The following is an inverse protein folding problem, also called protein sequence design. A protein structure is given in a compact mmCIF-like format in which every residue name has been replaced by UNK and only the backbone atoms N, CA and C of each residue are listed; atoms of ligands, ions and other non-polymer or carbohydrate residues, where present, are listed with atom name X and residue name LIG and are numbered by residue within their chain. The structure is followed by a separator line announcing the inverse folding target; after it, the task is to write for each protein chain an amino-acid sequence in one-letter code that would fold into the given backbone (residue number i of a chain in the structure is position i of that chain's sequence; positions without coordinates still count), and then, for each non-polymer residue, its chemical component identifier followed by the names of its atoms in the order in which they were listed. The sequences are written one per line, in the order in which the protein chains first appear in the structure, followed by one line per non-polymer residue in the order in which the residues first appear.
data_IF_848490760987
#
_entry.id   IF_848490760987
#
_cell.length_a   1.000
_cell.length_b   1.000
_cell.length_c   1.000
_cell.angle_alpha   90.00
_cell.angle_beta   90.00
_cell.angle_gamma   90.00
#
_symmetry.space_group_name_H-M   'P 1'
#
loop_
_entity.id
_entity.type
_entity.pdbx_description
1 polymer ?
#
# COMPACT_ATOMS: atom_id res chain seq x y z
N UNK A 1 11.31 3.32 -9.05
CA UNK A 1 9.46 3.90 -8.89
C UNK A 1 9.06 2.12 -9.97
N UNK A 2 8.63 2.48 -10.87
CA UNK A 2 7.76 1.20 -11.90
C UNK A 2 8.82 -0.29 -11.97
N UNK A 3 10.10 -0.07 -11.79
CA UNK A 3 10.34 -1.43 -11.19
C UNK A 3 10.98 -1.83 -9.89
N UNK A 4 10.22 -0.81 -9.05
CA UNK A 4 10.38 -1.38 -7.27
C UNK A 4 8.84 -1.47 -7.23
N UNK A 5 8.16 -1.05 -7.79
CA UNK A 5 6.55 -1.58 -7.42
C UNK A 5 6.34 -2.58 -8.47
N UNK A 6 6.44 -3.05 -9.93
CA UNK A 6 6.46 -4.74 -10.36
C UNK A 6 7.12 -5.46 -9.67
N UNK A 7 8.25 -5.10 -8.98
CA UNK A 7 9.01 -6.25 -8.05
C UNK A 7 8.13 -6.31 -7.08
N UNK A 8 7.48 -5.52 -6.11
CA UNK A 8 6.72 -5.59 -5.21
C UNK A 8 5.41 -6.57 -5.45
N UNK A 9 4.58 -6.19 -6.60
CA UNK A 9 3.85 -7.11 -7.21
C UNK A 9 3.90 -8.67 -7.74
N UNK A 10 5.52 -8.77 -8.02
CA UNK A 10 6.11 -10.15 -8.33
C UNK A 10 5.96 -10.66 -6.79
N UNK A 11 6.70 -9.87 -5.75
CA UNK A 11 7.16 -10.68 -4.15
C UNK A 11 5.70 -10.77 -3.71
N UNK A 12 4.53 -10.57 -4.07
CA UNK A 12 3.00 -10.36 -3.17
C UNK A 12 2.48 -11.67 -4.50
N UNK A 13 2.62 -11.31 -5.33
CA UNK A 13 2.15 -12.57 -6.18
C UNK A 13 2.36 -14.15 -6.04
N UNK A 14 3.28 -14.33 -4.79
CA UNK A 14 3.35 -15.55 -4.64
C UNK A 14 2.80 -15.91 -2.95
N UNK A 15 1.68 -16.92 -2.94
CA UNK A 15 1.12 -17.41 -2.11
C UNK A 15 1.84 -17.28 -0.84
N UNK A 16 2.75 -17.87 -1.14
CA UNK A 16 3.49 -18.57 0.41
C UNK A 16 4.21 -17.08 1.33
N UNK A 17 4.50 -16.47 -0.17
CA UNK A 17 5.06 -14.89 0.63
C UNK A 17 4.08 -14.44 1.90
N UNK A 18 3.01 -13.90 0.55
CA UNK A 18 1.39 -13.62 1.15
C UNK A 18 0.88 -13.96 2.25
N UNK A 19 1.05 -15.34 2.71
CA UNK A 19 0.46 -16.16 3.69
C UNK A 19 2.10 -16.00 5.20
N UNK A 20 3.14 -15.90 4.83
CA UNK A 20 4.62 -15.63 5.64
C UNK A 20 3.93 -14.59 6.15
N UNK A 21 3.30 -13.44 5.64
CA UNK A 21 3.25 -11.69 6.12
C UNK A 21 2.01 -11.91 6.82
N UNK A 22 1.24 -12.25 6.53
CA UNK A 22 -0.21 -12.67 7.21
C UNK A 22 -0.02 -13.45 8.86
N UNK A 23 1.08 -14.51 8.92
CA UNK A 23 1.57 -14.53 10.14
C UNK A 23 1.89 -13.50 11.19
N UNK A 24 3.38 -12.84 10.51
CA UNK A 24 3.93 -12.03 11.21
C UNK A 24 3.58 -10.73 11.31
N UNK A 25 2.21 -10.54 10.50
CA UNK A 25 1.31 -9.34 11.11
C UNK A 25 0.72 -9.59 12.67
N UNK A 26 0.60 -10.84 13.14
CA UNK A 26 -0.61 -11.16 14.65
C UNK A 26 1.01 -11.68 15.80
N UNK A 27 2.09 -11.57 14.95
CA UNK A 27 2.96 -11.46 16.16
C UNK A 27 4.61 -12.23 15.35
N UNK A 28 5.68 -11.81 16.30
CA UNK A 28 7.29 -12.27 15.59
C UNK A 28 7.00 -13.54 15.16
N UNK A 29 7.77 -14.55 14.77
CA UNK A 29 7.80 -15.99 14.09
C UNK A 29 9.17 -16.60 14.14
N UNK A 30 9.43 -17.76 14.36
CA UNK A 30 10.90 -18.19 13.80
C UNK A 30 10.85 -19.34 12.95
N UNK A 31 11.68 -19.67 12.16
CA UNK A 31 11.36 -19.91 10.56
C UNK A 31 10.85 -21.83 10.75
N UNK A 32 11.10 -22.17 12.10
CA UNK A 32 9.90 -23.59 11.85
C UNK A 32 8.84 -23.65 12.66
N UNK A 33 8.87 -22.71 13.00
CA UNK A 33 6.56 -22.02 13.69
C UNK A 33 6.19 -21.78 12.15
N UNK A 34 6.71 -21.10 11.33
CA UNK A 34 5.94 -20.65 10.27
C UNK A 34 6.44 -22.15 8.85
N UNK A 35 7.53 -22.95 9.14
CA UNK A 35 7.26 -24.19 8.37
C UNK A 35 6.23 -24.76 9.06
N UNK A 36 5.83 -24.92 10.07
CA UNK A 36 4.38 -25.87 11.00
C UNK A 36 3.12 -25.40 10.49
N UNK A 37 2.68 -24.23 10.38
CA UNK A 37 1.73 -23.26 10.00
C UNK A 37 1.87 -23.42 8.48
N UNK A 38 2.53 -23.09 7.52
CA UNK A 38 2.77 -23.29 6.36
C UNK A 38 2.47 -25.04 5.63
N UNK A 39 2.85 -25.47 6.56
CA UNK A 39 3.25 -26.89 5.46
C UNK A 39 4.51 -26.89 4.76
N UNK A 40 5.46 -26.06 4.31
CA UNK A 40 6.37 -25.78 3.96
C UNK A 40 7.38 -26.04 4.53
N UNK A 41 8.81 -26.31 3.63
CA UNK A 41 9.88 -26.91 4.23
C UNK A 41 10.49 -25.87 4.66
N UNK A 42 11.47 -26.28 5.86
CA UNK A 42 12.34 -24.67 6.52
C UNK A 42 12.70 -23.99 5.37
N UNK A 43 13.87 -24.77 4.75
CA UNK A 43 14.54 -24.50 3.54
C UNK A 43 13.38 -23.42 2.32
N UNK A 44 12.61 -23.88 1.74
CA UNK A 44 11.77 -23.04 1.40
C UNK A 44 11.25 -21.36 1.89
N UNK A 45 10.59 -22.01 3.35
CA UNK A 45 10.27 -20.74 4.12
C UNK A 45 11.68 -19.28 4.24
N UNK A 46 13.15 -20.14 4.18
CA UNK A 46 14.01 -19.08 4.36
C UNK A 46 14.03 -18.47 3.35
N UNK A 47 14.13 -19.05 1.76
CA UNK A 47 14.61 -18.42 0.48
C UNK A 47 13.32 -17.61 0.72
N UNK A 48 11.63 -17.64 1.01
CA UNK A 48 10.65 -16.68 0.95
C UNK A 48 10.98 -15.97 1.94
N UNK A 49 11.55 -15.67 3.01
CA UNK A 49 12.09 -14.82 4.11
C UNK A 49 13.08 -13.84 3.60
N UNK A 50 14.20 -14.56 3.05
CA UNK A 50 15.42 -14.08 2.32
C UNK A 50 14.88 -12.73 0.88
N UNK A 51 13.93 -12.90 0.12
CA UNK A 51 13.13 -12.15 -0.80
C UNK A 51 12.44 -11.00 -0.13
N UNK A 52 11.59 -11.23 0.99
CA UNK A 52 10.99 -10.30 1.55
C UNK A 52 12.10 -9.22 1.95
N UNK A 53 12.55 -9.61 3.11
CA UNK A 53 13.79 -8.94 3.42
C UNK A 53 14.62 -7.97 2.51
N UNK A 54 15.12 -8.80 1.55
CA UNK A 54 15.69 -7.60 0.33
C UNK A 54 14.91 -6.96 -0.45
N UNK A 55 13.18 -7.21 -0.09
CA UNK A 55 12.10 -6.17 -0.19
C UNK A 55 12.25 -4.70 0.80
N UNK A 56 12.69 -5.19 1.61
CA UNK A 56 12.22 -4.54 2.85
C UNK A 56 11.01 -4.82 3.52
N UNK A 57 10.11 -5.68 3.37
CA UNK A 57 9.01 -5.50 3.89
C UNK A 57 9.40 -6.38 5.48
N UNK A 58 10.44 -7.54 5.80
CA UNK A 58 10.48 -8.12 6.97
C UNK A 58 12.16 -7.28 6.94
N UNK A 59 12.08 -7.50 9.02
CA UNK A 59 13.45 -7.58 9.03
C UNK A 59 13.88 -9.29 9.94
N UNK A 60 15.33 -8.97 10.60
CA UNK A 60 15.79 -10.15 11.67
C UNK A 60 16.01 -9.66 12.83
N UNK A 61 15.20 -10.35 13.85
CA UNK A 61 16.05 -9.79 14.87
C UNK A 61 16.22 -11.27 15.51
N UNK A 62 17.90 -11.04 16.43
CA UNK A 62 18.28 -12.20 17.07
C UNK A 62 18.01 -12.21 18.34
N UNK A 63 17.44 -13.27 19.10
CA UNK A 63 16.82 -13.12 20.63
C UNK A 63 17.80 -14.11 20.90
N UNK A 64 18.60 -13.53 22.25
CA UNK A 64 19.46 -14.75 23.22
C UNK A 64 18.46 -15.20 24.43
N UNK A 65 18.74 -16.45 24.13
CA UNK A 65 17.95 -17.32 25.28
C UNK A 65 18.24 -17.64 26.32
N UNK A 66 18.17 -17.74 27.32
CA UNK A 66 18.96 -17.65 28.71
C UNK A 66 19.25 -19.32 28.61
N UNK A 67 18.83 -20.29 28.32
CA UNK A 67 19.45 -21.84 27.83
C UNK A 67 19.12 -22.13 26.72
N UNK A 68 20.45 -22.22 25.38
CA UNK A 68 20.28 -22.55 24.50
C UNK A 68 20.55 -21.73 23.31
N UNK A 69 20.87 -22.19 21.95
CA UNK A 69 21.44 -21.31 20.49
C UNK A 69 20.40 -20.27 20.37
N UNK A 70 21.00 -18.71 20.16
CA UNK A 70 20.08 -17.87 19.66
C UNK A 70 18.88 -17.90 18.56
N UNK A 71 18.20 -17.74 18.87
CA UNK A 71 17.29 -17.71 17.75
C UNK A 71 16.85 -16.61 17.26
N UNK A 72 16.63 -16.21 15.72
CA UNK A 72 16.23 -15.31 14.93
C UNK A 72 14.67 -15.50 14.92
N UNK A 73 13.91 -14.12 15.37
CA UNK A 73 12.62 -13.94 14.90
C UNK A 73 12.62 -13.23 13.48
N UNK A 74 11.54 -13.19 12.64
CA UNK A 74 11.30 -12.53 11.78
C UNK A 74 9.82 -11.78 12.00
N UNK A 75 9.91 -10.34 11.89
CA UNK A 75 8.83 -8.80 11.72
C UNK A 75 9.06 -8.13 11.00
N UNK A 76 7.55 -7.60 10.73
CA UNK A 76 7.39 -6.52 9.66
C UNK A 76 8.29 -5.59 9.73
N UNK A 77 8.96 -5.47 8.83
CA UNK A 77 10.10 -4.04 9.04
C UNK A 77 9.32 -2.67 9.27
N UNK A 78 8.15 -2.48 7.90
CA UNK A 78 7.48 -1.59 7.60
C UNK A 78 5.78 -1.65 6.98
N UNK A 79 5.26 -0.95 7.03
CA UNK A 79 3.94 -1.30 6.57
C UNK A 79 3.59 -0.20 5.33
N UNK A 80 2.99 -0.65 4.31
CA UNK A 80 2.74 0.20 2.88
C UNK A 80 1.49 -0.09 2.61
N UNK A 81 0.43 0.90 2.18
CA UNK A 81 -0.92 0.81 1.24
C UNK A 81 -0.39 0.58 -0.43
N UNK A 82 -0.88 -0.37 -0.95
CA UNK A 82 -0.80 -0.87 -2.37
C UNK A 82 -1.89 -0.19 -2.65
N UNK A 83 -2.31 0.46 -4.31
CA UNK A 83 -3.86 0.60 -4.63
C UNK A 83 -3.52 0.02 -5.97
N UNK A 84 -4.12 -0.97 -6.59
CA UNK A 84 -3.98 -1.07 -8.06
C UNK A 84 -5.19 -0.89 -8.52
N UNK A 85 -5.13 0.07 -9.88
CA UNK A 85 -6.66 0.12 -10.61
C UNK A 85 -6.27 -0.19 -11.73
N UNK A 86 -7.27 -0.71 -12.70
CA UNK A 86 -7.19 -1.39 -13.82
C UNK A 86 -8.53 -0.97 -14.66
N UNK A 87 -9.23 -0.18 -15.34
CA UNK A 87 -9.87 0.17 -16.32
C UNK A 87 -9.14 -0.39 -17.71
N UNK A 88 -10.32 0.12 -18.53
CA UNK A 88 -10.17 0.00 -19.92
C UNK A 88 -8.89 0.51 -20.49
N UNK A 89 -8.65 1.96 -20.31
CA UNK A 89 -7.99 2.98 -20.27
C UNK A 89 -6.38 2.87 -19.67
N UNK A 90 -6.71 2.55 -18.23
CA UNK A 90 -5.56 2.75 -17.26
C UNK A 90 -5.42 1.53 -16.12
N UNK A 91 -3.76 1.28 -16.61
CA UNK A 91 -3.17 0.02 -15.57
C UNK A 91 -2.43 1.21 -14.62
N UNK A 92 -3.01 1.45 -13.39
CA UNK A 92 -2.38 2.11 -12.38
C UNK A 92 -2.19 2.24 -11.02
N UNK A 93 -1.26 1.59 -10.41
CA UNK A 93 -1.19 1.36 -9.05
C UNK A 93 -0.23 2.72 -8.35
N UNK A 94 -0.56 3.12 -7.12
CA UNK A 94 -0.33 3.66 -5.97
C UNK A 94 0.35 2.93 -4.96
N UNK A 95 1.15 3.34 -4.54
CA UNK A 95 2.23 2.50 -2.89
C UNK A 95 2.56 4.02 -1.89
N UNK A 96 1.83 3.94 -1.14
CA UNK A 96 2.29 4.84 0.36
C UNK A 96 2.86 4.02 1.38
N UNK A 97 3.14 4.72 2.15
CA UNK A 97 3.69 4.38 3.49
C UNK A 97 2.55 4.83 4.62
N UNK A 98 1.52 4.12 5.21
CA UNK A 98 0.66 4.78 6.21
C UNK A 98 1.06 5.72 7.17
N UNK A 99 1.00 6.73 7.21
CA UNK A 99 1.12 7.47 7.90
C UNK A 99 0.97 7.27 9.78
N UNK A 100 1.70 7.67 10.08
CA UNK A 100 1.11 7.63 12.12
C UNK A 100 -0.13 8.60 11.84
N UNK A 101 -1.28 7.74 12.68
CA UNK A 101 -2.39 7.83 13.34
C UNK A 101 -1.84 9.67 13.93
N UNK A 102 -2.65 10.89 13.04
CA UNK A 102 -2.03 12.06 13.20
C UNK A 102 -3.40 12.57 14.61
N UNK A 103 -2.92 12.84 15.85
CA UNK A 103 -3.38 13.26 17.10
C UNK A 103 -4.48 14.42 16.33
N UNK A 104 -5.55 14.05 15.52
CA UNK A 104 -6.69 14.91 14.79
C UNK A 104 -7.79 15.30 15.96
N UNK A 105 -8.81 15.43 16.03
CA UNK A 105 -10.13 15.30 16.27
C UNK A 105 -10.98 13.98 16.84
N UNK A 106 -10.90 13.01 15.54
CA UNK A 106 -11.54 11.69 15.70
C UNK A 106 -10.27 11.01 16.37
N UNK A 107 -8.95 11.01 16.37
CA UNK A 107 -8.40 10.16 17.39
C UNK A 107 -8.30 10.73 18.80
N UNK A 108 -8.53 11.96 19.43
CA UNK A 108 -9.21 12.46 20.50
C UNK A 108 -10.03 11.67 20.91
N UNK A 109 -11.21 12.17 20.24
CA UNK A 109 -12.43 11.10 20.68
C UNK A 109 -12.23 10.13 20.51
N UNK A 110 -11.71 9.05 19.72
CA UNK A 110 -11.72 7.39 19.87
C UNK A 110 -10.99 7.35 21.40
N UNK A 111 -10.18 8.06 21.56
CA UNK A 111 -8.81 7.96 22.65
C UNK A 111 -9.59 8.26 24.19
N UNK A 112 -10.46 9.07 24.52
CA UNK A 112 -11.30 9.63 25.25
C UNK A 112 -11.75 7.92 25.31
N UNK A 113 -13.15 7.78 24.66
CA UNK A 113 -13.85 6.38 24.49
C UNK A 113 -12.96 5.28 24.85
N UNK A 114 -12.01 5.23 24.21
CA UNK A 114 -11.45 3.87 25.17
C UNK A 114 -10.56 4.14 26.31
N UNK A 115 -10.29 5.70 26.46
CA UNK A 115 -10.00 5.81 28.06
C UNK A 115 -11.15 5.76 29.00
N UNK A 116 -12.42 5.78 28.54
CA UNK A 116 -13.78 5.82 29.41
C UNK A 116 -13.47 4.82 30.63
N UNK A 117 -13.93 4.87 32.09
CA UNK A 117 -14.10 4.23 32.83
C UNK A 117 -15.69 3.70 33.13
N UNK A 118 -16.06 4.15 31.88
CA UNK A 118 -17.95 3.44 32.17
C UNK A 118 -17.45 1.76 32.05
N UNK A 119 -18.70 1.19 32.43
CA UNK A 119 -19.47 0.06 32.31
C UNK A 119 -18.98 -0.78 31.25
N UNK A 120 -18.41 -1.87 31.48
CA UNK A 120 -18.10 -2.16 29.72
C UNK A 120 -19.04 -2.37 28.46
N UNK A 121 -20.51 -2.54 28.93
CA UNK A 121 -21.64 -2.92 28.07
C UNK A 121 -21.62 -1.69 27.71
N UNK A 122 -21.48 -0.33 28.37
CA UNK A 122 -21.85 0.99 27.58
C UNK A 122 -20.91 1.50 26.89
N UNK A 123 -19.47 1.28 27.47
CA UNK A 123 -18.66 1.76 26.45
C UNK A 123 -18.19 0.86 25.07
N UNK A 124 -18.97 -0.37 25.32
CA UNK A 124 -18.59 -0.90 23.59
C UNK A 124 -20.26 -0.71 23.05
N UNK A 125 -21.30 -0.09 23.77
CA UNK A 125 -22.24 0.86 22.56
C UNK A 125 -21.43 1.84 22.31
N UNK A 126 -21.46 2.91 23.30
CA UNK A 126 -20.37 4.30 22.93
C UNK A 126 -19.18 3.99 21.59
N UNK A 127 -18.55 2.86 21.54
CA UNK A 127 -17.81 2.79 20.45
C UNK A 127 -18.03 2.29 19.33
N UNK A 128 -19.08 1.13 19.52
CA UNK A 128 -19.72 0.80 18.10
C UNK A 128 -20.41 1.83 17.78
N UNK A 129 -21.10 2.73 18.43
CA UNK A 129 -21.57 4.16 17.41
C UNK A 129 -20.53 4.92 16.99
N UNK A 130 -19.62 5.03 17.40
CA UNK A 130 -18.48 5.94 17.18
C UNK A 130 -17.86 5.48 15.51
N UNK A 131 -17.77 4.02 15.71
CA UNK A 131 -17.22 3.54 14.38
C UNK A 131 -18.04 3.61 13.38
N UNK A 132 -19.79 3.36 13.75
CA UNK A 132 -20.59 3.71 12.64
C UNK A 132 -20.07 5.09 12.26
N UNK A 133 -19.92 5.76 12.75
CA UNK A 133 -19.52 7.49 12.35
C UNK A 133 -18.33 7.30 11.62
N UNK A 134 -17.55 6.84 11.77
CA UNK A 134 -16.20 6.85 11.14
C UNK A 134 -16.49 5.92 9.43
N UNK A 135 -17.52 4.60 9.61
CA UNK A 135 -17.62 3.99 8.73
C UNK A 135 -18.36 4.48 7.37
N UNK A 136 -18.86 5.69 8.23
CA UNK A 136 -19.85 6.59 7.33
C UNK A 136 -19.28 7.58 6.28
N UNK A 137 -18.49 8.15 7.27
CA UNK A 137 -17.43 9.18 6.64
C UNK A 137 -16.28 8.60 6.01
N UNK A 138 -16.23 7.52 6.59
CA UNK A 138 -15.21 6.79 5.06
C UNK A 138 -16.38 6.55 3.54
N UNK A 139 -17.09 5.94 3.66
CA UNK A 139 -18.23 5.89 2.76
C UNK A 139 -17.96 6.88 1.68
N UNK A 140 -18.72 8.19 2.33
CA UNK A 140 -18.68 9.89 1.62
C UNK A 140 -17.74 10.20 0.95
N UNK A 141 -16.18 9.54 2.19
CA UNK A 141 -15.24 10.23 1.47
C UNK A 141 -14.11 9.13 0.04
N UNK A 142 -14.71 8.15 0.05
CA UNK A 142 -14.78 7.12 -0.97
C UNK A 142 -15.47 7.43 -1.83
N UNK A 143 -16.84 7.67 -2.09
CA UNK A 143 -17.39 8.46 -3.16
C UNK A 143 -17.23 9.30 -4.12
N UNK A 144 -16.90 10.45 -2.92
CA UNK A 144 -16.36 11.57 -3.58
C UNK A 144 -14.67 11.24 -3.80
N UNK A 145 -14.35 10.59 -3.62
CA UNK A 145 -13.03 10.42 -4.31
C UNK A 145 -13.24 9.85 -5.58
N UNK A 146 -13.84 8.65 -5.80
CA UNK A 146 -14.11 7.86 -6.65
C UNK A 146 -15.08 8.57 -7.88
N UNK A 147 -15.46 9.66 -7.78
CA UNK A 147 -16.15 10.43 -8.75
C UNK A 147 -14.78 11.81 -9.70
N UNK A 148 -13.93 12.11 -7.94
CA UNK A 148 -12.79 12.73 -8.58
C UNK A 148 -11.58 12.37 -9.25
N UNK A 149 -11.69 10.66 -9.47
CA UNK A 149 -10.68 9.83 -10.21
C UNK A 149 -11.48 9.50 -11.52
N UNK A 150 -12.70 9.20 -11.66
CA UNK A 150 -13.06 8.85 -13.03
C UNK A 150 -13.03 10.47 -13.73
N UNK A 151 -13.28 11.65 -12.98
CA UNK A 151 -13.21 13.14 -14.03
C UNK A 151 -11.78 13.05 -14.23
N UNK A 152 -10.69 12.89 -13.25
CA UNK A 152 -9.36 12.52 -13.91
C UNK A 152 -8.66 12.18 -15.31
N UNK A 153 -9.36 10.79 -14.98
CA UNK A 153 -8.51 9.32 -15.91
C UNK A 153 -9.22 10.00 -17.47
N UNK A 154 -11.03 10.61 -17.19
CA UNK A 154 -11.25 10.84 -18.46
C UNK A 154 -10.28 12.18 -18.62
N UNK A 155 -9.96 13.38 -18.25
CA UNK A 155 -8.79 14.65 -18.62
C UNK A 155 -7.62 14.02 -19.10
N UNK A 156 -7.20 12.69 -18.17
CA UNK A 156 -5.32 12.75 -18.61
C UNK A 156 -5.75 11.83 -20.16
N UNK A 157 -6.26 10.76 -20.05
CA UNK A 157 -6.92 10.30 -21.32
C UNK A 157 -7.25 11.26 -22.93
N UNK A 158 -7.90 11.92 -22.46
CA UNK A 158 -8.35 13.17 -23.33
C UNK A 158 -6.62 13.93 -24.02
N UNK A 159 -5.86 14.77 -22.49
CA UNK A 159 -4.60 14.97 -22.60
C UNK A 159 -3.55 13.93 -23.61
N UNK A 160 -3.85 12.69 -23.34
CA UNK A 160 -2.67 12.00 -23.87
C UNK A 160 -3.13 11.64 -25.38
N UNK A 161 -4.18 11.53 -25.81
CA UNK A 161 -4.70 11.51 -27.15
C UNK A 161 -4.58 13.06 -27.85
N UNK A 162 -4.86 14.05 -27.66
CA UNK A 162 -4.14 15.10 -27.85
C UNK A 162 -3.22 15.21 -27.63
N UNK A 163 -2.23 15.57 -27.45
CA UNK A 163 -0.77 15.18 -27.79
C UNK A 163 -0.68 14.88 -28.91
N UNK A 164 -0.79 13.35 -28.50
CA UNK A 164 -0.53 12.47 -29.66
C UNK A 164 -1.02 12.12 -31.05
N UNK A 165 -2.18 13.40 -31.36
CA UNK A 165 -2.25 14.34 -32.67
C UNK A 165 -1.43 15.08 -32.45
N UNK A 166 -1.54 16.14 -32.29
CA UNK A 166 -0.33 16.88 -32.47
C UNK A 166 0.91 16.87 -32.56
N UNK A 167 2.16 15.65 -32.05
CA UNK A 167 2.36 15.19 -32.03
C UNK A 167 2.92 14.63 -33.97
N UNK A 168 1.69 13.91 -34.01
CA UNK A 168 1.48 13.51 -35.69
C UNK A 168 1.45 14.31 -36.49
N UNK A 169 0.88 15.44 -36.03
CA UNK A 169 0.56 16.54 -37.19
C UNK A 169 1.64 17.49 -37.44
N UNK A 170 2.13 18.14 -36.19
CA UNK A 170 3.51 19.24 -35.82
C UNK A 170 4.43 18.59 -34.71
N UNK A 171 5.35 18.61 -34.71
CA UNK A 171 6.30 17.96 -33.97
C UNK A 171 7.20 19.37 -33.40
N UNK A 172 7.30 20.43 -34.11
CA UNK A 172 7.88 21.64 -33.92
C UNK A 172 6.81 22.43 -32.22
N UNK A 173 5.56 22.59 -32.75
CA UNK A 173 4.33 22.67 -31.88
C UNK A 173 3.96 22.10 -30.59
N UNK A 174 4.72 20.34 -30.97
CA UNK A 174 4.46 19.54 -29.66
C UNK A 174 5.62 19.37 -29.00
N UNK A 175 6.88 20.33 -29.25
CA UNK A 175 7.61 20.67 -28.33
C UNK A 175 7.42 21.73 -27.70
N UNK A 176 7.20 22.76 -28.45
CA UNK A 176 6.46 24.29 -27.65
C UNK A 176 5.73 23.66 -26.60
N UNK A 177 4.47 23.21 -27.00
CA UNK A 177 3.61 22.66 -25.64
C UNK A 177 3.98 21.81 -24.42
N UNK A 178 5.18 20.91 -24.97
CA UNK A 178 5.56 19.97 -24.02
C UNK A 178 6.46 20.85 -23.03
N UNK A 179 7.54 21.84 -23.68
CA UNK A 179 8.35 22.75 -22.43
C UNK A 179 7.57 23.41 -21.47
N UNK A 180 6.13 24.28 -21.86
CA UNK A 180 5.44 24.61 -20.65
C UNK A 180 4.44 23.53 -19.95
N UNK A 181 3.72 22.68 -20.64
CA UNK A 181 2.75 22.00 -19.48
C UNK A 181 3.60 20.48 -18.85
N UNK A 182 4.74 20.27 -19.01
CA UNK A 182 5.39 19.05 -18.62
C UNK A 182 5.71 19.45 -16.68
N UNK A 183 5.79 20.46 -16.39
CA UNK A 183 6.24 20.53 -15.12
C UNK A 183 4.82 20.58 -14.26
N UNK A 184 4.07 21.03 -14.96
CA UNK A 184 2.32 20.73 -14.77
C UNK A 184 1.62 19.68 -14.38
N UNK A 185 2.50 18.56 -15.46
CA UNK A 185 2.33 17.33 -15.23
C UNK A 185 2.26 15.79 -14.68
N UNK A 186 0.57 15.12 -14.59
CA UNK A 186 1.77 14.01 -13.51
C UNK A 186 2.70 13.37 -14.23
N UNK A 187 3.70 12.82 -13.49
CA UNK A 187 4.65 12.21 -13.52
C UNK A 187 4.32 10.62 -14.66
N UNK A 188 3.37 10.13 -13.93
CA UNK A 188 2.68 9.14 -14.78
C UNK A 188 2.50 9.18 -16.00
N UNK A 189 1.92 10.33 -16.88
CA UNK A 189 1.63 10.52 -17.96
C UNK A 189 2.79 11.04 -18.67
N UNK A 190 4.03 12.00 -18.22
CA UNK A 190 5.11 12.14 -18.91
C UNK A 190 5.84 10.95 -19.12
N UNK A 191 5.91 9.67 -18.79
CA UNK A 191 6.33 8.64 -19.09
C UNK A 191 5.89 7.83 -20.27
N UNK A 192 4.69 7.89 -19.88
CA UNK A 192 3.90 7.17 -20.82
C UNK A 192 4.14 8.34 -22.13
N UNK A 193 3.98 9.07 -22.42
CA UNK A 193 4.13 10.03 -23.50
C UNK A 193 5.85 9.61 -24.01
N UNK A 194 6.42 9.22 -23.02
CA UNK A 194 8.27 9.06 -23.69
C UNK A 194 8.13 7.62 -23.94
N UNK A 195 7.35 6.86 -23.59
CA UNK A 195 7.53 5.10 -24.19
C UNK A 195 6.83 5.01 -25.42
N UNK A 196 6.66 6.13 -25.95
CA UNK A 196 6.32 6.73 -27.69
C UNK A 196 7.54 6.83 -28.57
#
# INVERSE_FOLDING_TARGET
MESDMGRLLDILGNETRRRILILLTRRPYYVSELSQELGVGQKAVLEHLKILKSAGLVEERTEKIPRGRPRKYYTIRRGFRLEVMLTPYVFGTELYEPRKIRAGEVYSEARELIKSTEPAEEKVRELVEFLGQIEERLREMLEAKRELEEVRLMVETYIENLLRRVAQENEELFDEIMREVSPKLPRRMIKSLNDF
#
